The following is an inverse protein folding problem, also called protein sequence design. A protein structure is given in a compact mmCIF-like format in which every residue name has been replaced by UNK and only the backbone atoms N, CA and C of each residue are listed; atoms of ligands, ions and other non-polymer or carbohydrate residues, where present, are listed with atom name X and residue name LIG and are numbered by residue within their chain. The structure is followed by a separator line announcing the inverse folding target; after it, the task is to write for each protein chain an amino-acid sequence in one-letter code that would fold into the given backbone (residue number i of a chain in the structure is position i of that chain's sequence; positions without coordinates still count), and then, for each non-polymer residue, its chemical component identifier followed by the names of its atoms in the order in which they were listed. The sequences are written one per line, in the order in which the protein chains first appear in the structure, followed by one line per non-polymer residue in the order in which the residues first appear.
data_IF_134088737184
#
_entry.id   IF_134088737184
#
_cell.length_a   1.000
_cell.length_b   1.000
_cell.length_c   1.000
_cell.angle_alpha   90.00
_cell.angle_beta   90.00
_cell.angle_gamma   90.00
#
_symmetry.space_group_name_H-M   'P 1'
#
loop_
_entity.id
_entity.type
_entity.pdbx_description
1 polymer ?
#
# COMPACT_ATOMS: atom_id res chain seq x y z
N UNK A 1 1.73 -20.79 16.41
CA UNK A 1 1.90 -19.75 16.84
C UNK A 1 1.49 -18.35 16.50
N UNK A 2 0.57 -17.23 16.66
CA UNK A 2 0.33 -16.55 15.85
C UNK A 2 1.05 -15.04 15.47
N UNK A 3 0.44 -14.90 14.14
CA UNK A 3 0.93 -13.82 13.54
C UNK A 3 0.13 -12.89 12.82
N UNK A 4 -0.23 -11.80 14.13
CA UNK A 4 -0.64 -10.77 13.77
C UNK A 4 0.45 -9.67 13.21
N UNK A 5 -0.77 -9.44 11.76
CA UNK A 5 0.77 -8.59 11.20
C UNK A 5 1.10 -7.17 11.39
N UNK A 6 1.45 -7.16 12.90
CA UNK A 6 2.01 -5.90 13.41
C UNK A 6 2.04 -4.85 12.14
N UNK A 7 0.78 -4.18 12.29
CA UNK A 7 0.12 -2.77 10.84
C UNK A 7 1.23 -1.75 11.50
N UNK A 8 2.36 -1.82 11.28
CA UNK A 8 3.27 -0.65 11.54
C UNK A 8 3.87 -0.60 10.14
N UNK A 9 3.67 -0.33 9.04
CA UNK A 9 4.29 0.35 8.08
C UNK A 9 3.92 1.78 7.72
N UNK A 10 4.22 2.40 8.41
CA UNK A 10 4.64 4.14 8.05
C UNK A 10 5.46 3.92 6.67
N UNK A 11 5.09 4.14 5.56
CA UNK A 11 6.28 4.31 4.11
C UNK A 11 7.64 5.27 4.67
N UNK A 12 8.40 5.02 4.57
CA UNK A 12 9.59 5.74 4.77
C UNK A 12 10.33 6.10 3.80
N UNK A 13 11.33 6.87 3.28
CA UNK A 13 12.09 6.67 2.22
C UNK A 13 12.64 5.67 1.64
N UNK A 14 12.90 4.75 2.52
CA UNK A 14 13.82 3.53 1.83
C UNK A 14 12.54 2.55 0.97
N UNK A 15 11.23 2.72 1.19
CA UNK A 15 10.52 2.13 0.58
C UNK A 15 9.80 2.78 -0.85
N UNK A 16 10.98 3.77 -0.89
CA UNK A 16 10.92 3.98 -2.80
C UNK A 16 10.78 2.93 -3.74
N UNK A 17 10.42 3.05 -4.89
CA UNK A 17 10.26 1.91 -5.40
C UNK A 17 8.81 0.72 -4.69
N UNK A 18 8.72 1.03 -4.10
CA UNK A 18 7.77 -0.12 -3.29
C UNK A 18 5.91 0.46 -3.88
N UNK A 19 5.29 -0.16 -3.92
CA UNK A 19 3.64 -0.14 -3.72
C UNK A 19 3.18 0.52 -2.08
N UNK A 20 2.39 1.60 -1.92
CA UNK A 20 2.25 2.03 -1.32
C UNK A 20 0.67 2.56 -1.26
N UNK A 21 0.05 3.15 -0.12
CA UNK A 21 -1.31 3.44 -0.09
C UNK A 21 -0.52 4.84 0.79
N UNK A 22 -1.33 6.09 -0.21
CA UNK A 22 -1.59 7.45 0.37
C UNK A 22 -2.68 7.17 0.96
N UNK A 23 -3.30 7.93 2.47
CA UNK A 23 -4.41 8.71 2.55
C UNK A 23 -4.31 10.28 2.18
N UNK A 24 -4.87 11.13 1.80
CA UNK A 24 -4.81 12.69 1.51
C UNK A 24 -6.06 12.91 2.20
N UNK A 25 -6.02 13.88 3.47
CA UNK A 25 -7.14 14.87 4.19
C UNK A 25 -7.31 15.82 2.73
N UNK A 26 -8.37 15.77 2.57
CA UNK A 26 -9.18 17.29 1.59
C UNK A 26 -9.54 17.98 2.45
N UNK A 27 -9.70 19.45 1.66
CA UNK A 27 -9.74 20.56 2.52
C UNK A 27 -10.99 20.81 2.88
N UNK A 28 -12.66 20.15 2.47
CA UNK A 28 -14.04 19.69 2.51
C UNK A 28 -13.93 19.17 3.44
N UNK A 29 -13.42 18.14 4.27
CA UNK A 29 -13.78 16.66 5.66
C UNK A 29 -13.58 15.91 5.13
N UNK A 30 -13.06 15.21 4.17
CA UNK A 30 -13.22 13.87 3.47
C UNK A 30 -11.72 13.27 3.28
N UNK A 31 -11.80 12.16 3.15
CA UNK A 31 -10.44 11.36 2.92
C UNK A 31 -10.31 10.53 1.48
N UNK A 32 -9.35 10.77 0.82
CA UNK A 32 -8.84 10.49 -0.25
C UNK A 32 -7.43 9.34 -0.35
N UNK A 33 -7.72 8.24 -0.75
CA UNK A 33 -7.04 7.06 -1.11
C UNK A 33 -6.06 6.66 -2.30
N UNK A 34 -4.58 7.01 -2.41
CA UNK A 34 -3.92 7.04 -3.46
C UNK A 34 -3.17 5.69 -3.40
N UNK A 35 -3.47 4.35 -4.74
CA UNK A 35 -2.27 3.59 -4.78
C UNK A 35 -1.59 4.25 -5.61
N UNK A 36 -0.24 3.52 -5.22
CA UNK A 36 0.85 3.40 -6.29
C UNK A 36 2.10 2.89 -5.86
N UNK A 37 2.99 3.24 -7.10
CA UNK A 37 4.50 3.30 -6.40
C UNK A 37 4.85 4.49 -5.41
N UNK A 38 5.82 4.50 -4.89
CA UNK A 38 6.39 5.34 -4.17
C UNK A 38 7.48 6.11 -5.03
N UNK A 39 7.38 6.94 -5.95
CA UNK A 39 8.68 7.33 -6.19
C UNK A 39 9.86 8.44 -5.41
N UNK A 40 9.13 9.53 -5.19
CA UNK A 40 9.91 10.13 -3.82
C UNK A 40 8.95 10.61 -2.58
N UNK A 41 9.91 10.85 -1.27
CA UNK A 41 9.24 11.23 -0.28
C UNK A 41 10.42 12.02 0.50
N UNK A 42 10.44 13.23 0.47
CA UNK A 42 11.54 13.96 0.89
C UNK A 42 10.95 15.71 0.45
N UNK A 43 10.97 16.64 1.89
CA UNK A 43 10.67 18.00 1.85
C UNK A 43 9.19 18.08 2.08
N UNK A 44 8.17 17.48 2.78
CA UNK A 44 6.70 17.06 2.98
C UNK A 44 6.42 17.08 1.36
N UNK A 45 7.20 16.86 0.36
CA UNK A 45 6.30 16.36 -0.96
C UNK A 45 6.57 14.70 -1.49
N UNK A 46 5.43 14.51 -1.35
CA UNK A 46 5.15 12.86 -1.71
C UNK A 46 4.80 12.81 -3.31
N UNK A 47 5.83 11.72 -3.85
CA UNK A 47 5.57 11.97 -5.95
C UNK A 47 5.16 10.07 -5.44
N UNK A 48 3.77 10.10 -6.11
CA UNK A 48 3.71 8.68 -6.36
C UNK A 48 3.18 8.15 -7.54
N UNK A 49 3.90 7.30 -8.31
CA UNK A 49 3.28 6.95 -9.37
C UNK A 49 2.17 5.99 -9.67
N UNK A 50 1.28 6.11 -10.07
CA UNK A 50 -0.08 5.48 -9.89
C UNK A 50 0.35 4.55 -11.21
N UNK A 51 -0.64 3.08 -11.21
CA UNK A 51 -0.55 1.82 -12.27
C UNK A 51 -0.98 2.89 -13.60
N UNK A 52 -1.76 3.63 -13.98
CA UNK A 52 -1.85 3.98 -15.24
C UNK A 52 -0.42 4.92 -15.62
N UNK A 53 0.59 4.84 -14.63
CA UNK A 53 1.79 5.70 -15.55
C UNK A 53 1.92 7.40 -15.08
N UNK A 54 0.52 7.63 -14.51
CA UNK A 54 0.52 9.12 -13.88
C UNK A 54 1.29 9.25 -12.87
N UNK A 55 2.03 10.27 -12.51
CA UNK A 55 2.67 10.56 -11.26
C UNK A 55 1.79 11.82 -10.74
N UNK A 56 1.48 11.12 -9.20
CA UNK A 56 0.51 12.14 -8.70
C UNK A 56 1.60 13.02 -7.75
N UNK A 57 1.47 14.58 -7.75
CA UNK A 57 2.73 14.97 -6.16
C UNK A 57 1.52 15.61 -5.07
N UNK A 58 1.35 15.48 -4.07
CA UNK A 58 0.97 15.69 -2.71
C UNK A 58 1.80 15.85 -2.04
N UNK A 59 1.14 17.09 -1.12
CA UNK A 59 2.00 17.39 0.42
C UNK A 59 2.01 16.51 1.30
N UNK A 60 2.89 16.47 2.07
CA UNK A 60 2.68 15.66 3.96
C UNK A 60 1.50 16.22 4.73
N UNK A 61 1.59 17.69 4.64
CA UNK A 61 0.73 18.35 5.34
C UNK A 61 -1.14 17.78 5.06
N UNK A 62 -1.05 17.68 3.80
CA UNK A 62 -2.17 17.16 3.11
C UNK A 62 -2.34 15.43 3.45
N UNK A 63 -1.07 14.27 3.95
CA UNK A 63 -0.94 12.98 4.00
C UNK A 63 -1.72 13.02 5.71
N UNK A 64 -2.76 12.21 5.80
CA UNK A 64 -3.46 11.62 7.10
C UNK A 64 -2.83 10.45 7.35
N UNK A 65 -2.03 10.07 6.66
CA UNK A 65 -1.39 8.54 6.88
C UNK A 65 -0.96 7.82 5.18
N UNK A 66 0.45 7.34 5.86
CA UNK A 66 0.34 6.42 4.33
C UNK A 66 0.88 4.56 5.50
N UNK A 67 0.67 3.99 4.14
CA UNK A 67 1.03 2.62 4.42
C UNK A 67 1.44 1.80 3.12
N UNK A 68 2.50 0.93 3.52
CA UNK A 68 3.24 0.28 2.31
C UNK A 68 2.05 -1.09 2.09
N UNK A 69 1.89 -1.31 0.88
CA UNK A 69 0.93 -2.59 0.65
C UNK A 69 1.96 -3.39 -0.43
N UNK A 70 2.25 -4.63 0.37
CA UNK A 70 3.06 -5.69 -0.46
C UNK A 70 2.61 -6.12 -1.64
N UNK A 71 3.43 -5.91 -2.50
CA UNK A 71 3.24 -6.25 -4.18
C UNK A 71 2.45 -7.53 -4.42
N UNK A 72 2.90 -8.63 -3.69
CA UNK A 72 2.47 -9.68 -3.64
C UNK A 72 1.04 -10.26 -2.73
N UNK A 73 -0.44 -9.71 -3.64
CA UNK A 73 -1.52 -10.50 -2.52
C UNK A 73 -1.43 -11.98 -2.16
N UNK A 74 -1.93 -11.71 -0.61
CA UNK A 74 -1.60 -13.56 -0.11
C UNK A 74 -2.18 -14.42 -1.62
N UNK A 75 -1.16 -15.22 -1.57
CA UNK A 75 -1.30 -16.40 -2.37
C UNK A 75 -2.49 -17.31 -1.58
N UNK A 76 -3.61 -17.20 -1.96
CA UNK A 76 -4.75 -17.97 -1.29
C UNK A 76 -4.11 -19.09 -1.64
N UNK A 77 -3.47 -20.22 -0.43
CA UNK A 77 -3.47 -21.44 -0.16
C UNK A 77 -4.85 -22.15 -0.20
N UNK A 78 -5.12 -22.60 -1.51
CA UNK A 78 -6.35 -23.30 -1.48
C UNK A 78 -6.32 -24.51 -0.63
N UNK A 79 -6.50 -24.91 0.32
CA UNK A 79 -6.14 -25.74 1.04
C UNK A 79 -7.38 -27.02 0.40
N UNK A 80 -6.78 -28.23 0.60
CA UNK A 80 -7.01 -29.05 -0.18
C UNK A 80 -8.41 -30.24 0.16
N UNK A 81 -8.56 -31.14 -0.97
CA UNK A 81 -9.47 -31.98 -1.10
C UNK A 81 -9.95 -32.81 -2.22
N UNK A 82 -9.96 -33.75 -2.65
CA UNK A 82 -9.93 -35.05 -1.68
C UNK A 82 -8.81 -36.24 -2.25
N UNK A 83 -8.04 -36.65 -1.59
CA UNK A 83 -7.37 -38.29 -1.99
C UNK A 83 -8.97 -39.04 -2.48
N UNK A 84 -8.20 -39.63 -3.97
CA UNK A 84 -9.30 -40.37 -4.94
C UNK A 84 -8.74 -41.48 -3.61
N UNK A 85 -9.80 -42.35 -3.11
CA UNK A 85 -9.65 -44.18 -2.25
C UNK A 85 -10.81 -44.42 -3.45
N UNK A 86 -10.87 -44.70 -4.72
CA UNK A 86 -11.93 -45.84 -4.60
C UNK A 86 -10.68 -47.14 -5.50
N UNK A 87 -11.20 -48.33 -4.96
CA UNK A 87 -10.13 -49.27 -5.51
C UNK A 87 -11.17 -50.49 -4.51
#
# INVERSE_FOLDING_TARGET
MGFAPRLRAEATPEDIGRRATVRLRLPGGGFRDIVGVLESWQDGLIRIRRRDGTVTEVTADDVAGSRIVPQQPPTRRRGGGRPTTDG
#
